data_IF_465065128343
#
_entry.id   IF_465065128343
#
_cell.length_a   1.000
_cell.length_b   1.000
_cell.length_c   1.000
_cell.angle_alpha   90.00
_cell.angle_beta   90.00
_cell.angle_gamma   90.00
#
_symmetry.space_group_name_H-M   'P 1'
#
loop_
_entity.id
_entity.type
_entity.pdbx_description
1 polymer ?
#
# COMPACT_ATOMS: atom_id res chain seq x y z
N UNK A 1 24.86 -29.59 -58.20
CA UNK A 1 26.37 -29.53 -57.54
C UNK A 1 26.34 -27.63 -57.05
N UNK A 2 27.41 -28.36 -55.94
CA UNK A 2 27.56 -27.05 -54.58
C UNK A 2 27.94 -25.75 -54.85
N UNK A 3 27.45 -25.14 -54.48
CA UNK A 3 28.75 -23.40 -53.86
C UNK A 3 27.86 -22.97 -52.90
N UNK A 4 29.32 -23.17 -51.42
CA UNK A 4 30.06 -22.88 -50.40
C UNK A 4 29.09 -21.48 -50.33
N UNK A 5 28.74 -21.44 -49.27
CA UNK A 5 28.44 -19.87 -48.43
C UNK A 5 29.68 -19.66 -47.69
N UNK A 6 30.79 -18.63 -48.07
CA UNK A 6 32.22 -18.56 -47.61
C UNK A 6 31.27 -17.51 -45.99
N UNK A 7 32.87 -17.84 -45.10
CA UNK A 7 32.78 -17.43 -43.89
C UNK A 7 33.12 -15.95 -44.09
N UNK A 8 32.78 -14.56 -45.06
CA UNK A 8 33.39 -13.68 -45.03
C UNK A 8 32.80 -12.31 -44.26
N UNK A 9 31.11 -12.31 -44.48
CA UNK A 9 30.46 -11.25 -43.55
C UNK A 9 30.33 -11.34 -42.17
N UNK A 10 31.35 -11.52 -41.52
CA UNK A 10 32.01 -11.09 -40.36
C UNK A 10 32.41 -10.35 -39.81
N UNK A 11 32.90 -9.81 -40.97
CA UNK A 11 34.48 -8.58 -40.76
C UNK A 11 34.36 -7.03 -41.13
N UNK A 12 33.44 -6.68 -40.99
CA UNK A 12 32.79 -4.81 -41.53
C UNK A 12 32.90 -4.45 -40.28
N UNK A 13 33.88 -3.51 -40.04
CA UNK A 13 34.34 -2.15 -39.01
C UNK A 13 32.65 -1.41 -38.46
N UNK A 14 32.07 -1.53 -37.37
CA UNK A 14 31.35 -0.61 -36.96
C UNK A 14 31.75 0.69 -36.70
N UNK A 15 31.32 1.56 -37.71
CA UNK A 15 31.42 3.34 -37.99
C UNK A 15 31.50 3.19 -35.88
N UNK A 16 31.96 3.91 -35.33
CA UNK A 16 32.43 4.28 -34.07
C UNK A 16 31.26 5.98 -34.06
N UNK A 17 30.14 5.59 -33.45
CA UNK A 17 29.47 6.73 -33.43
C UNK A 17 30.04 7.78 -32.04
N UNK A 18 30.09 8.82 -32.25
CA UNK A 18 30.90 9.83 -31.04
C UNK A 18 30.57 9.64 -29.48
N UNK A 19 31.75 9.15 -28.55
CA UNK A 19 31.39 9.27 -27.55
C UNK A 19 30.95 10.76 -26.97
N UNK A 20 29.80 10.45 -26.50
CA UNK A 20 28.91 11.84 -25.88
C UNK A 20 30.16 11.61 -24.44
N UNK A 21 31.17 12.68 -24.16
CA UNK A 21 31.65 12.80 -22.49
C UNK A 21 30.87 12.68 -21.47
N UNK A 22 31.00 11.94 -20.65
CA UNK A 22 30.11 12.01 -19.71
C UNK A 22 30.92 13.09 -18.63
N UNK A 23 30.55 14.59 -18.67
CA UNK A 23 30.39 15.73 -18.41
C UNK A 23 31.11 15.16 -16.60
N UNK A 24 32.61 15.90 -16.23
CA UNK A 24 32.75 14.90 -14.84
C UNK A 24 31.99 15.67 -13.66
N UNK A 25 30.78 15.15 -13.38
CA UNK A 25 30.71 15.69 -11.70
C UNK A 25 31.49 15.99 -10.96
N UNK A 26 31.39 17.86 -10.88
CA UNK A 26 32.13 18.53 -9.74
C UNK A 26 31.61 18.25 -8.72
N UNK A 27 32.17 18.41 -8.03
CA UNK A 27 31.96 18.11 -6.05
C UNK A 27 30.72 18.95 -5.70
N UNK A 28 30.74 20.27 -6.30
CA UNK A 28 29.41 21.13 -6.50
C UNK A 28 28.18 20.48 -6.43
N UNK A 29 28.12 19.48 -7.10
CA UNK A 29 26.74 19.07 -7.68
C UNK A 29 25.73 18.22 -6.49
N UNK A 30 27.10 17.72 -4.91
CA UNK A 30 26.53 17.55 -4.18
C UNK A 30 25.98 18.07 -3.10
N UNK A 31 25.05 18.93 -3.27
CA UNK A 31 24.25 19.43 -2.15
C UNK A 31 23.80 18.38 -1.55
N UNK A 32 23.74 17.85 -0.48
CA UNK A 32 23.31 16.90 0.23
C UNK A 32 21.90 17.35 0.21
N UNK A 33 20.55 17.18 0.06
CA UNK A 33 19.56 17.57 0.46
C UNK A 33 19.02 17.55 1.49
N UNK A 34 19.20 18.36 2.03
CA UNK A 34 18.74 18.13 3.83
C UNK A 34 17.52 17.76 3.72
N UNK A 35 17.15 16.79 4.65
CA UNK A 35 16.77 15.46 4.59
C UNK A 35 15.41 16.42 5.49
N UNK A 36 14.23 16.47 5.05
CA UNK A 36 12.95 17.15 5.86
C UNK A 36 12.06 15.71 6.31
N UNK A 37 11.49 16.03 7.47
CA UNK A 37 10.44 14.65 8.35
C UNK A 37 9.57 15.36 8.54
N UNK A 38 8.13 14.29 8.49
CA UNK A 38 6.70 14.21 9.11
C UNK A 38 7.34 13.86 10.51
N UNK A 39 6.85 15.08 11.51
CA UNK A 39 6.81 15.01 12.65
C UNK A 39 5.59 14.91 13.72
N UNK A 40 5.39 13.93 14.50
CA UNK A 40 3.95 14.16 15.06
C UNK A 40 4.14 13.32 16.30
N UNK A 41 3.62 13.65 17.24
CA UNK A 41 3.76 13.30 18.77
C UNK A 41 3.79 11.96 18.95
N UNK A 42 2.99 11.51 18.15
CA UNK A 42 2.29 9.99 17.78
C UNK A 42 3.11 8.67 17.22
N UNK A 43 4.25 9.68 15.84
CA UNK A 43 4.65 8.73 15.34
C UNK A 43 5.93 8.23 16.34
N UNK A 44 5.99 6.79 16.10
CA UNK A 44 7.30 6.47 17.02
C UNK A 44 8.47 6.83 16.65
N UNK A 45 9.16 7.09 15.68
CA UNK A 45 9.56 8.48 15.12
C UNK A 45 9.35 9.14 13.91
N UNK A 46 10.19 10.34 13.80
CA UNK A 46 10.01 10.57 12.37
C UNK A 46 10.12 10.14 11.10
N UNK A 47 9.38 10.46 10.44
CA UNK A 47 9.07 9.83 9.19
C UNK A 47 9.91 10.72 7.96
N UNK A 48 10.43 10.04 7.36
CA UNK A 48 11.17 11.31 6.46
C UNK A 48 10.37 11.31 5.32
N UNK A 49 10.44 12.64 4.79
CA UNK A 49 10.00 12.80 3.07
C UNK A 49 10.49 12.63 1.99
N UNK A 50 9.70 12.15 1.03
CA UNK A 50 10.33 11.91 -0.07
C UNK A 50 11.47 13.26 -0.69
N UNK A 51 12.64 12.65 -1.24
CA UNK A 51 13.61 13.48 -2.04
C UNK A 51 12.77 14.45 -3.37
N UNK A 52 13.33 15.59 -2.99
CA UNK A 52 12.86 15.95 -3.72
C UNK A 52 12.90 15.82 -5.52
N UNK A 53 13.27 14.89 -5.88
CA UNK A 53 13.12 14.28 -6.81
C UNK A 53 12.13 13.48 -7.40
N UNK A 54 12.08 12.48 -6.61
CA UNK A 54 11.06 11.36 -6.37
C UNK A 54 9.56 12.15 -6.09
N UNK A 55 9.63 12.88 -5.48
CA UNK A 55 8.18 13.74 -5.02
C UNK A 55 7.63 14.72 -6.44
N UNK A 56 8.96 15.26 -7.40
CA UNK A 56 8.40 15.68 -8.00
C UNK A 56 7.90 14.80 -9.26
N UNK A 57 8.22 13.38 -9.59
CA UNK A 57 7.85 12.63 -10.24
C UNK A 57 6.65 11.97 -9.74
N UNK A 58 6.14 12.11 -8.55
CA UNK A 58 4.87 11.58 -8.44
C UNK A 58 3.88 12.92 -8.81
N UNK A 59 4.00 13.75 -8.76
CA UNK A 59 3.08 14.64 -9.13
C UNK A 59 2.80 14.72 -10.33
N UNK A 60 3.14 13.96 -11.44
CA UNK A 60 2.45 13.53 -12.77
C UNK A 60 1.79 12.14 -12.83
N UNK A 61 1.23 11.88 -11.89
CA UNK A 61 0.90 10.35 -12.06
C UNK A 61 -0.69 10.69 -12.56
N UNK A 62 -1.69 9.62 -12.67
CA UNK A 62 -1.40 8.62 -12.85
C UNK A 62 -0.42 8.37 -14.54
N UNK A 63 0.71 7.30 -14.50
CA UNK A 63 1.50 6.81 -15.31
C UNK A 63 0.88 6.94 -17.44
N UNK A 64 -0.38 5.84 -17.12
CA UNK A 64 -1.20 4.97 -17.77
C UNK A 64 -2.52 5.25 -17.09
N UNK A 65 -4.20 5.40 -18.31
CA UNK A 65 -5.05 5.60 -17.70
C UNK A 65 -5.45 4.23 -17.29
N UNK A 66 -6.47 4.55 -16.58
CA UNK A 66 -7.34 3.59 -15.78
C UNK A 66 -8.27 2.29 -16.75
N UNK A 67 -8.45 0.99 -16.53
CA UNK A 67 -9.07 0.28 -17.59
C UNK A 67 -9.73 -0.18 -16.32
N UNK A 68 -11.51 -0.07 -17.03
CA UNK A 68 -12.62 -0.76 -16.50
C UNK A 68 -12.29 -2.59 -16.51
N UNK A 69 -13.40 -2.64 -15.06
CA UNK A 69 -13.08 -4.08 -15.32
C UNK A 69 -14.21 -4.34 -14.10
N UNK A 70 -15.50 -4.33 -15.19
CA UNK A 70 -16.74 -4.18 -14.61
C UNK A 70 -17.65 -5.58 -14.89
N UNK A 71 -17.51 -6.76 -16.01
CA UNK A 71 -17.65 -7.86 -16.84
C UNK A 71 -18.71 -8.57 -15.83
N UNK A 72 -18.49 -8.88 -14.79
CA UNK A 72 -18.99 -9.23 -13.68
C UNK A 72 -20.35 -9.02 -12.90
N UNK A 73 -21.16 -9.72 -12.15
CA UNK A 73 -22.08 -9.51 -11.56
C UNK A 73 -21.67 -8.16 -10.25
N UNK A 74 -21.77 -7.33 -9.84
CA UNK A 74 -21.33 -6.39 -8.50
C UNK A 74 -19.82 -5.65 -8.58
N UNK A 75 -19.21 -6.00 -9.84
CA UNK A 75 -17.89 -5.93 -9.95
C UNK A 75 -17.95 -4.22 -10.52
N UNK A 76 -16.94 -3.50 -9.96
CA UNK A 76 -16.75 -2.36 -10.25
C UNK A 76 -14.97 -1.59 -10.11
N UNK A 77 -14.17 -2.15 -10.75
CA UNK A 77 -12.99 -2.09 -10.47
C UNK A 77 -12.56 -1.18 -11.62
N UNK A 78 -11.04 -0.11 -11.21
CA UNK A 78 -10.42 0.45 -12.38
C UNK A 78 -9.05 0.43 -12.11
N UNK A 79 -8.65 -0.24 -12.86
CA UNK A 79 -7.28 -1.06 -13.00
C UNK A 79 -6.25 -0.14 -13.53
N UNK A 80 -5.23 0.31 -13.24
CA UNK A 80 -3.81 1.33 -13.75
C UNK A 80 -2.65 0.12 -13.44
N UNK A 81 -2.02 -0.34 -15.02
CA UNK A 81 -0.85 -0.85 -15.25
C UNK A 81 0.38 -0.06 -16.16
N UNK A 82 1.06 0.76 -15.35
CA UNK A 82 0.85 0.77 -14.22
C UNK A 82 0.38 2.65 -13.83
N UNK A 83 0.10 2.87 -12.38
CA UNK A 83 -0.36 3.91 -12.00
C UNK A 83 0.89 4.85 -11.90
N UNK A 84 1.98 3.94 -10.97
CA UNK A 84 3.19 4.84 -10.64
C UNK A 84 4.16 4.31 -11.67
N UNK A 85 4.93 4.87 -12.37
CA UNK A 85 6.08 4.95 -13.55
C UNK A 85 6.98 3.79 -12.65
N UNK A 86 7.80 2.38 -13.25
CA UNK A 86 8.51 1.50 -13.25
C UNK A 86 9.30 2.25 -12.93
N UNK A 87 10.11 3.22 -13.21
CA UNK A 87 11.37 4.22 -13.15
C UNK A 87 11.34 4.63 -11.52
N UNK A 88 9.83 4.88 -11.25
CA UNK A 88 9.84 5.63 -9.57
C UNK A 88 9.70 4.10 -8.93
N UNK A 89 9.03 3.22 -9.42
CA UNK A 89 8.09 2.55 -8.61
C UNK A 89 9.10 1.48 -7.55
N UNK A 90 10.07 1.24 -7.86
CA UNK A 90 11.24 0.53 -6.89
C UNK A 90 12.06 1.53 -6.04
N UNK A 91 12.49 2.46 -6.43
CA UNK A 91 13.05 3.81 -5.47
C UNK A 91 12.00 4.11 -4.38
N UNK A 92 10.37 4.57 -4.75
CA UNK A 92 9.58 4.46 -3.84
C UNK A 92 9.42 3.34 -2.68
N UNK A 93 9.39 2.00 -3.19
CA UNK A 93 9.22 0.75 -2.39
C UNK A 93 10.45 0.80 -1.25
N UNK A 94 11.76 0.93 -1.82
CA UNK A 94 13.01 0.65 -0.75
C UNK A 94 12.74 1.55 -0.10
N UNK A 95 12.49 2.87 -0.38
CA UNK A 95 12.43 4.20 0.52
C UNK A 95 11.41 4.08 1.80
N UNK A 96 10.01 3.68 1.24
CA UNK A 96 8.45 3.08 2.28
C UNK A 96 9.15 2.05 3.15
N UNK A 97 9.76 1.02 2.56
CA UNK A 97 10.24 0.10 3.34
C UNK A 97 10.85 0.36 4.66
N UNK A 98 12.22 1.38 3.79
CA UNK A 98 13.05 1.97 5.19
C UNK A 98 12.28 2.77 6.01
N UNK A 99 11.91 3.53 5.85
CA UNK A 99 11.25 4.54 6.45
C UNK A 99 10.02 4.80 7.60
N UNK A 100 8.96 3.66 6.91
CA UNK A 100 7.84 3.65 7.79
C UNK A 100 8.10 2.77 9.19
N UNK A 101 7.33 2.99 10.24
CA UNK A 101 7.27 2.24 11.02
C UNK A 101 6.37 0.93 10.94
N UNK A 102 6.16 0.23 11.47
CA UNK A 102 5.63 -1.36 11.21
C UNK A 102 5.25 -2.40 12.33
N UNK A 103 4.34 -3.03 12.21
CA UNK A 103 4.09 -3.83 13.05
C UNK A 103 3.59 -4.90 12.91
N UNK A 104 3.89 -6.21 14.09
CA UNK A 104 3.01 -7.82 13.52
C UNK A 104 1.99 -7.99 14.43
N UNK A 105 0.56 -7.51 14.13
CA UNK A 105 -0.34 -7.34 14.83
C UNK A 105 -0.54 -8.87 15.32
N UNK A 106 -0.47 -9.07 16.88
CA UNK A 106 -1.05 -10.25 17.16
C UNK A 106 -2.90 -10.26 17.86
N UNK A 107 -3.54 -10.96 17.77
CA UNK A 107 -4.76 -11.41 18.15
C UNK A 107 -5.01 -12.10 18.53
N UNK A 108 -6.21 -12.82 19.33
CA UNK A 108 -6.91 -14.03 19.75
C UNK A 108 -8.60 -14.26 19.22
N UNK A 109 -8.29 -15.32 18.40
CA UNK A 109 -9.79 -15.44 17.50
C UNK A 109 -10.56 -16.37 18.65
N UNK A 110 -11.51 -16.87 18.73
CA UNK A 110 -12.47 -17.93 19.38
C UNK A 110 -13.66 -18.48 18.70
N UNK A 111 -13.17 -19.17 17.73
CA UNK A 111 -14.06 -20.06 16.30
C UNK A 111 -14.80 -21.34 17.31
N UNK A 112 -16.05 -22.26 17.31
CA UNK A 112 -16.11 -23.16 17.90
C UNK A 112 -15.73 -23.63 19.26
N UNK A 113 -15.56 -22.38 20.16
CA UNK A 113 -15.10 -22.66 21.49
C UNK A 113 -13.21 -22.52 21.53
N UNK A 114 -12.76 -23.11 20.76
CA UNK A 114 -11.33 -22.87 20.34
C UNK A 114 -10.79 -21.35 20.38
N UNK A 115 -9.88 -21.49 21.11
CA UNK A 115 -9.08 -19.81 21.26
C UNK A 115 -7.93 -20.25 19.78
N UNK A 116 -7.48 -18.95 19.22
CA UNK A 116 -6.25 -19.49 18.54
C UNK A 116 -5.72 -18.26 18.53
N UNK A 117 -4.04 -18.02 18.80
CA UNK A 117 -3.56 -16.79 18.53
C UNK A 117 -3.42 -16.39 17.19
N UNK A 118 -3.48 -15.69 16.38
CA UNK A 118 -3.07 -15.32 15.36
C UNK A 118 -2.17 -13.87 15.10
N UNK A 119 -1.00 -14.32 14.58
CA UNK A 119 0.22 -13.39 14.18
C UNK A 119 -0.16 -12.95 12.86
N UNK A 120 -0.51 -11.94 12.46
CA UNK A 120 -0.71 -11.50 11.06
C UNK A 120 0.44 -11.81 10.34
N UNK A 121 -0.02 -12.22 9.08
CA UNK A 121 1.30 -13.04 7.80
C UNK A 121 1.53 -11.81 7.25
N UNK A 122 1.87 -10.84 7.85
CA UNK A 122 2.59 -9.42 6.71
C UNK A 122 2.55 -8.57 8.21
N UNK A 123 3.43 -7.57 7.63
CA UNK A 123 3.95 -5.94 8.34
C UNK A 123 2.81 -5.02 8.29
N UNK A 124 1.79 -4.54 8.90
CA UNK A 124 1.18 -3.60 9.13
C UNK A 124 1.36 -2.11 9.56
N UNK A 125 0.74 -0.72 9.02
CA UNK A 125 1.15 0.11 9.47
C UNK A 125 -0.02 1.31 9.14
N UNK A 126 -0.70 2.18 9.82
CA UNK A 126 -1.85 3.34 9.35
C UNK A 126 -1.68 4.25 9.96
N UNK A 127 -1.88 5.46 9.00
CA UNK A 127 -2.04 6.89 9.23
C UNK A 127 -3.86 7.60 8.43
N UNK A 128 -4.25 8.49 9.78
CA UNK A 128 -5.33 8.80 8.85
C UNK A 128 -6.35 9.16 10.43
N UNK A 129 -7.43 9.69 10.24
CA UNK A 129 -8.24 10.22 11.25
C UNK A 129 -9.81 10.12 10.36
N UNK A 130 -10.54 9.82 10.90
CA UNK A 130 -12.02 9.13 10.56
C UNK A 130 -12.78 10.93 10.19
N UNK A 131 -13.52 11.33 9.43
CA UNK A 131 -14.24 12.37 8.75
C UNK A 131 -14.63 12.80 9.40
N UNK A 132 -15.42 12.55 10.60
CA UNK A 132 -15.63 13.84 11.97
C UNK A 132 -14.56 14.51 12.23
N UNK A 133 -13.42 14.26 12.38
CA UNK A 133 -12.20 14.84 12.85
C UNK A 133 -10.95 15.33 11.79
N UNK A 134 -10.47 16.28 12.24
CA UNK A 134 -9.27 17.20 11.45
C UNK A 134 -8.01 16.85 12.49
N UNK A 135 -6.96 17.33 12.19
CA UNK A 135 -5.86 17.22 12.77
C UNK A 135 -5.71 19.05 13.05
N UNK A 136 -5.81 19.25 14.43
CA UNK A 136 -5.17 21.04 14.06
C UNK A 136 -4.04 20.97 14.31
N UNK A 137 -3.26 22.69 14.53
CA UNK A 137 -2.07 22.81 14.15
C UNK A 137 -1.13 22.46 15.35
N UNK A 138 -1.37 21.89 16.57
CA UNK A 138 -0.66 21.09 17.63
C UNK A 138 -0.79 19.29 16.90
N UNK A 139 -1.60 19.01 15.96
CA UNK A 139 -1.52 17.65 15.68
C UNK A 139 -2.51 16.72 16.52
N UNK A 140 -3.43 17.95 17.05
CA UNK A 140 -4.64 17.15 17.94
C UNK A 140 -5.93 16.73 16.97
N UNK A 141 -6.65 16.03 17.67
CA UNK A 141 -7.93 15.78 17.11
C UNK A 141 -9.02 16.73 17.32
N UNK A 142 -9.37 17.51 16.79
CA UNK A 142 -10.63 18.23 16.60
C UNK A 142 -11.62 18.14 15.46
N UNK A 143 -12.91 18.65 15.97
CA UNK A 143 -14.03 18.33 15.23
C UNK A 143 -14.16 19.20 13.85
N UNK A 144 -14.93 18.08 12.55
CA UNK A 144 -14.22 19.14 11.38
C UNK A 144 -15.08 20.34 11.70
N UNK A 145 -16.21 20.50 12.00
CA UNK A 145 -17.23 21.46 11.58
C UNK A 145 -16.94 22.63 12.43
N UNK A 146 -16.66 22.46 14.20
CA UNK A 146 -16.76 23.30 14.76
C UNK A 146 -15.05 23.62 15.07
N UNK A 147 -14.68 22.85 14.83
CA UNK A 147 -13.15 22.95 14.98
C UNK A 147 -12.87 22.92 16.63
N UNK A 148 -13.51 22.55 17.83
CA UNK A 148 -13.48 22.55 19.26
C UNK A 148 -12.52 21.15 19.27
N UNK A 149 -12.08 20.93 20.04
CA UNK A 149 -11.61 19.64 20.46
C UNK A 149 -12.68 19.00 20.62
N UNK A 150 -12.19 17.34 20.36
CA UNK A 150 -13.11 15.90 19.54
C UNK A 150 -12.32 15.09 20.69
N UNK A 151 -12.55 15.41 22.40
CA UNK A 151 -11.92 14.12 22.65
C UNK A 151 -12.35 13.07 22.77
N UNK A 152 -12.09 11.76 22.75
CA UNK A 152 -13.04 10.53 22.59
C UNK A 152 -12.08 9.28 23.39
N UNK A 153 -12.71 8.84 23.89
CA UNK A 153 -11.76 7.71 24.53
C UNK A 153 -11.16 6.61 23.43
N UNK A 154 -11.85 6.70 22.41
CA UNK A 154 -11.00 5.95 21.07
C UNK A 154 -9.89 6.54 20.97
N UNK A 155 -9.93 7.77 20.52
CA UNK A 155 -8.54 8.49 20.25
C UNK A 155 -7.33 8.09 21.30
N UNK A 156 -7.52 8.52 22.44
CA UNK A 156 -6.92 8.41 23.84
C UNK A 156 -6.72 6.69 23.53
N UNK A 157 -7.73 5.97 23.48
CA UNK A 157 -7.23 4.42 23.64
C UNK A 157 -5.73 3.93 22.13
N UNK A 158 -6.67 4.60 21.17
CA UNK A 158 -5.23 4.45 20.16
C UNK A 158 -5.37 5.69 19.62
N UNK A 159 -4.31 6.35 19.78
CA UNK A 159 -3.76 8.06 19.40
C UNK A 159 -3.45 8.04 17.77
N UNK A 160 -4.13 8.46 17.03
CA UNK A 160 -4.19 9.04 15.57
C UNK A 160 -3.19 9.69 15.33
N UNK A 161 -2.56 9.17 13.76
CA UNK A 161 -1.81 10.00 13.17
C UNK A 161 -1.99 10.53 12.12
N UNK A 162 -1.60 11.77 11.54
CA UNK A 162 -1.56 12.30 10.44
C UNK A 162 -0.66 11.12 9.38
N UNK A 163 -1.92 11.46 7.67
CA UNK A 163 -0.54 11.38 6.90
C UNK A 163 0.55 11.48 6.62
N UNK A 164 1.72 10.83 6.30
CA UNK A 164 2.86 11.47 6.71
C UNK A 164 3.27 12.09 5.31
N UNK A 165 3.89 13.54 4.84
CA UNK A 165 4.12 13.88 3.51
C UNK A 165 3.99 12.93 2.73
N UNK A 166 5.69 11.74 2.73
CA UNK A 166 5.72 10.97 1.68
C UNK A 166 4.65 10.05 1.15
N UNK A 167 3.73 10.07 1.80
CA UNK A 167 2.39 9.45 1.14
C UNK A 167 1.21 10.49 1.07
N UNK A 168 1.42 11.70 1.18
CA UNK A 168 0.16 12.44 0.92
C UNK A 168 0.24 12.94 -0.31
N UNK A 169 1.21 12.99 -1.25
CA UNK A 169 1.05 13.65 -2.61
C UNK A 169 0.64 12.14 -3.41
N UNK A 170 0.90 10.78 -2.99
CA UNK A 170 0.46 9.64 -3.70
C UNK A 170 -1.49 9.62 -3.79
N UNK A 171 -1.54 9.95 -2.20
CA UNK A 171 -2.90 10.25 -1.86
C UNK A 171 -3.53 11.23 -2.75
N UNK A 172 -3.03 12.65 -2.39
CA UNK A 172 -3.75 13.36 -4.02
C UNK A 172 -3.61 13.41 -4.92
N UNK A 173 -2.92 12.36 -5.79
CA UNK A 173 -2.70 12.19 -6.86
C UNK A 173 -3.55 11.11 -7.22
N UNK A 174 -4.03 10.26 -6.32
CA UNK A 174 -5.27 9.10 -6.36
C UNK A 174 -6.49 9.92 -6.40
N UNK A 175 -6.96 10.93 -5.22
CA UNK A 175 -8.33 11.50 -5.29
C UNK A 175 -8.66 12.07 -6.72
N UNK A 176 -7.36 12.60 -6.98
CA UNK A 176 -7.60 13.79 -8.40
C UNK A 176 -8.05 12.58 -9.90
N UNK A 177 -7.09 11.47 -9.57
CA UNK A 177 -7.36 10.42 -10.63
C UNK A 177 -8.52 9.77 -10.72
N UNK A 178 -8.87 9.77 -9.60
CA UNK A 178 -10.05 8.61 -9.39
C UNK A 178 -11.75 9.60 -9.45
N UNK A 179 -11.47 10.33 -8.82
CA UNK A 179 -12.47 11.52 -7.97
C UNK A 179 -13.07 11.16 -6.90
N UNK A 180 -12.83 10.31 -6.22
CA UNK A 180 -12.69 9.52 -4.35
C UNK A 180 -11.92 10.58 -3.71
N UNK A 181 -12.24 10.03 -2.45
CA UNK A 181 -11.85 11.25 -1.31
C UNK A 181 -11.52 10.20 -0.56
N UNK A 182 -10.35 10.36 0.31
CA UNK A 182 -9.60 9.15 1.10
C UNK A 182 -9.30 10.04 2.59
N UNK A 183 -9.12 9.21 3.73
CA UNK A 183 -8.18 10.20 5.24
C UNK A 183 -8.15 9.16 5.80
N UNK A 184 -7.97 7.93 5.37
CA UNK A 184 -6.98 6.80 5.58
C UNK A 184 -6.46 6.08 5.12
N UNK A 185 -4.59 5.56 5.39
CA UNK A 185 -3.79 4.81 4.68
C UNK A 185 -3.65 3.69 5.18
N UNK A 186 -3.45 2.77 4.68
CA UNK A 186 -3.61 1.46 5.36
C UNK A 186 -1.98 0.60 4.27
N UNK A 187 -0.92 0.59 5.28
CA UNK A 187 0.64 0.11 4.27
C UNK A 187 0.66 -1.55 5.06
N UNK A 188 0.68 -2.41 4.11
CA UNK A 188 0.79 -3.85 4.37
C UNK A 188 2.06 -4.03 3.63
N UNK A 189 3.36 -4.83 4.46
CA UNK A 189 4.37 -5.09 3.90
C UNK A 189 4.47 -6.43 4.00
N UNK A 190 4.48 -7.15 2.60
CA UNK A 190 4.61 -8.84 2.71
C UNK A 190 6.48 -8.57 2.48
N UNK A 191 6.95 -9.52 3.42
CA UNK A 191 8.01 -9.36 3.73
C UNK A 191 8.39 -10.43 2.62
N UNK A 192 7.88 -11.34 2.01
CA UNK A 192 8.14 -12.93 1.20
C UNK A 192 6.70 -12.91 0.54
N UNK A 193 7.19 -14.24 -0.58
CA UNK A 193 5.94 -15.01 -0.89
C UNK A 193 5.28 -16.03 0.54
N UNK A 194 5.90 -16.41 1.41
CA UNK A 194 4.98 -16.67 3.01
C UNK A 194 4.03 -15.88 3.31
N UNK A 195 4.07 -14.49 3.47
CA UNK A 195 2.89 -13.81 4.40
C UNK A 195 1.93 -13.65 2.81
N UNK A 196 0.84 -13.46 3.60
CA UNK A 196 -0.69 -13.55 2.60
C UNK A 196 -1.79 -12.60 3.38
N UNK A 197 -2.76 -12.77 2.77
CA UNK A 197 -3.97 -12.18 3.45
C UNK A 197 -4.84 -12.84 2.97
N UNK A 198 -6.02 -13.83 3.98
CA UNK A 198 -6.81 -14.69 3.25
C UNK A 198 -8.42 -13.85 2.73
N UNK A 199 -8.94 -14.52 2.10
CA UNK A 199 -10.17 -14.19 1.45
C UNK A 199 -11.09 -12.50 2.14
N UNK A 200 -11.17 -11.81 1.95
CA UNK A 200 -11.44 -10.98 2.69
C UNK A 200 -12.47 -9.86 2.06
N UNK A 201 -13.42 -9.15 2.79
CA UNK A 201 -13.92 -7.58 1.99
C UNK A 201 -13.57 -6.81 2.72
N UNK A 202 -13.21 -5.63 1.93
CA UNK A 202 -13.12 -4.24 3.22
C UNK A 202 -14.58 -3.55 3.53
N UNK A 203 -15.79 -4.39 4.35
CA UNK A 203 -17.13 -4.08 4.40
C UNK A 203 -17.72 -3.76 5.33
N UNK A 204 -16.52 -3.39 6.50
CA UNK A 204 -16.73 -2.55 7.55
C UNK A 204 -17.68 -1.49 7.33
N UNK A 205 -18.88 -1.52 8.69
CA UNK A 205 -19.76 -0.26 8.90
C UNK A 205 -19.24 1.22 8.60
N UNK A 206 -17.60 1.25 9.21
CA UNK A 206 -17.48 2.65 9.38
C UNK A 206 -16.96 3.22 8.11
N UNK A 207 -16.82 2.03 7.34
CA UNK A 207 -16.57 2.83 5.93
C UNK A 207 -17.65 3.56 5.03
N UNK A 208 -18.69 3.28 5.44
CA UNK A 208 -20.10 3.56 4.54
C UNK A 208 -20.53 2.33 3.67
N UNK A 209 -21.38 3.51 2.78
CA UNK A 209 -22.00 2.24 1.70
C UNK A 209 -21.13 2.52 0.59
N UNK A 210 -20.68 0.98 0.08
CA UNK A 210 -19.98 0.84 -1.16
C UNK A 210 -19.11 1.97 -1.37
N UNK A 211 -17.48 1.22 -0.51
CA UNK A 211 -16.84 2.21 -0.57
C UNK A 211 -15.54 2.24 -1.59
N UNK A 212 -14.92 3.48 -1.67
CA UNK A 212 -13.62 3.41 -2.94
C UNK A 212 -12.53 2.67 -2.43
N UNK A 213 -11.85 1.60 -2.39
CA UNK A 213 -10.81 1.35 -1.60
C UNK A 213 -9.41 1.45 -3.01
N UNK A 214 -8.38 2.67 -2.88
CA UNK A 214 -7.55 2.44 -4.12
C UNK A 214 -6.03 1.35 -3.59
N UNK A 215 -5.68 0.74 -4.10
CA UNK A 215 -4.61 -0.45 -3.53
C UNK A 215 -3.68 -0.46 -4.71
N UNK A 216 -2.61 0.26 -4.20
CA UNK A 216 -1.42 0.31 -4.92
C UNK A 216 -0.35 -1.14 -4.78
N UNK A 217 0.81 -1.42 -5.35
CA UNK A 217 1.16 -2.72 -5.30
C UNK A 217 2.75 -2.15 -5.87
N UNK A 218 3.63 -2.60 -4.73
CA UNK A 218 5.24 -2.01 -4.93
C UNK A 218 5.81 -3.28 -4.52
N UNK A 219 7.21 -3.49 -5.21
CA UNK A 219 8.08 -4.33 -5.71
C UNK A 219 7.40 -5.75 -5.99
N UNK A 220 7.67 -6.66 -5.30
CA UNK A 220 7.39 -8.31 -5.69
C UNK A 220 5.62 -8.35 -6.40
N UNK A 221 5.83 -9.01 -7.81
CA UNK A 221 4.69 -9.17 -8.23
C UNK A 221 3.81 -10.56 -7.33
N UNK A 222 2.25 -10.02 -6.98
CA UNK A 222 1.75 -10.86 -6.35
C UNK A 222 0.18 -11.22 -7.04
N UNK A 223 -0.21 -12.18 -6.88
CA UNK A 223 -1.61 -12.37 -7.48
C UNK A 223 -2.73 -11.62 -6.58
N UNK A 224 -3.37 -11.37 -6.97
CA UNK A 224 -4.45 -10.74 -6.11
C UNK A 224 -5.77 -11.47 -6.81
N UNK A 225 -6.57 -12.11 -5.90
CA UNK A 225 -7.20 -13.29 -6.22
C UNK A 225 -8.66 -12.61 -5.77
N UNK A 226 -9.75 -12.67 -6.32
CA UNK A 226 -11.18 -11.97 -6.11
C UNK A 226 -12.18 -13.66 -6.51
N UNK A 227 -12.94 -13.38 -5.93
CA UNK A 227 -14.37 -14.03 -5.80
C UNK A 227 -15.77 -13.58 -5.38
N UNK A 228 -16.79 -13.70 -5.50
CA UNK A 228 -17.67 -13.46 -5.49
C UNK A 228 -17.99 -14.14 -4.43
N UNK A 229 -18.78 -13.76 -3.23
CA UNK A 229 -19.31 -14.08 -1.82
C UNK A 229 -20.49 -15.25 -1.72
N UNK A 230 -20.33 -16.46 -1.32
CA UNK A 230 -21.34 -17.29 -1.43
C UNK A 230 -22.60 -16.57 -1.00
N UNK A 231 -23.93 -16.69 -1.40
CA UNK A 231 -24.84 -16.75 -0.56
C UNK A 231 -25.20 -16.88 0.63
N UNK A 232 -25.79 -15.65 1.85
CA UNK A 232 -26.23 -16.23 2.87
C UNK A 232 -26.67 -16.91 3.28
N UNK A 233 -25.62 -18.02 4.09
CA UNK A 233 -26.59 -19.61 4.62
C UNK A 233 -27.88 -19.79 4.77
N UNK A 234 -28.90 -18.49 5.21
CA UNK A 234 -30.06 -18.61 5.46
C UNK A 234 -30.83 -17.72 4.19
N UNK A 235 -30.50 -18.16 3.35
CA UNK A 235 -31.26 -17.31 2.08
C UNK A 235 -32.18 -19.11 1.34
N UNK A 236 -33.37 -18.76 1.48
CA UNK A 236 -34.35 -19.90 0.74
C UNK A 236 -33.82 -19.45 -0.87
N UNK A 237 -33.83 -20.51 -1.36
CA UNK A 237 -33.20 -20.95 -2.85
C UNK A 237 -32.53 -19.46 -3.25
N UNK A 238 -31.46 -18.88 -3.19
CA UNK A 238 -30.83 -18.29 -3.43
C UNK A 238 -30.15 -18.25 -5.27
N UNK A 239 -30.98 -17.07 -6.10
CA UNK A 239 -30.38 -17.51 -7.58
C UNK A 239 -29.14 -17.38 -7.19
N UNK A 240 -28.90 -18.46 -8.38
CA UNK A 240 -27.27 -18.29 -8.69
C UNK A 240 -26.85 -17.59 -8.99
N UNK A 241 -25.47 -17.22 -8.50
CA UNK A 241 -24.61 -15.86 -9.25
C UNK A 241 -23.72 -16.40 -10.17
N UNK A 242 -23.99 -16.35 -11.55
CA UNK A 242 -22.81 -16.39 -12.61
C UNK A 242 -21.75 -15.86 -12.45
N UNK A 243 -20.89 -15.78 -11.37
CA UNK A 243 -19.30 -15.05 -11.66
C UNK A 243 -18.54 -15.88 -11.18
N UNK A 244 -17.29 -15.34 -12.20
CA UNK A 244 -16.26 -15.88 -12.47
C UNK A 244 -15.17 -15.67 -11.39
N UNK A 245 -13.97 -16.76 -10.92
CA UNK A 245 -13.38 -15.75 -10.06
C UNK A 245 -12.10 -14.88 -11.14
N UNK A 246 -11.85 -14.19 -10.52
CA UNK A 246 -10.69 -12.94 -11.27
C UNK A 246 -9.33 -13.40 -10.43
N UNK A 247 -8.10 -13.30 -11.36
CA UNK A 247 -6.86 -13.31 -10.82
C UNK A 247 -5.98 -12.16 -11.63
N UNK A 248 -5.91 -10.98 -10.81
CA UNK A 248 -4.87 -9.60 -11.08
C UNK A 248 -3.54 -10.05 -10.65
N UNK A 249 -2.29 -10.60 -11.54
CA UNK A 249 -1.04 -10.32 -11.11
C UNK A 249 -0.52 -9.24 -11.12
N UNK A 250 -0.92 -8.25 -9.68
CA UNK A 250 -0.33 -7.12 -9.61
C UNK A 250 1.17 -7.04 -9.58
N UNK A 251 1.88 -6.17 -10.31
CA UNK A 251 3.00 -5.72 -10.35
C UNK A 251 3.20 -4.38 -9.86
N UNK A 252 4.96 -3.93 -10.03
CA UNK A 252 5.45 -2.98 -9.07
C UNK A 252 4.91 -1.56 -10.16
N UNK A 253 3.98 -0.90 -8.92
CA UNK A 253 3.31 0.32 -9.88
C UNK A 253 1.90 0.09 -10.12
N UNK A 254 1.35 -0.71 -10.45
CA UNK A 254 0.38 -0.96 -10.59
C UNK A 254 -0.98 -0.53 -9.17
N UNK A 255 -2.28 0.16 -9.93
CA UNK A 255 -3.38 0.41 -8.80
C UNK A 255 -4.33 -0.30 -9.65
N UNK A 256 -5.31 -0.98 -8.32
CA UNK A 256 -6.52 -1.04 -8.32
C UNK A 256 -7.57 -0.26 -7.58
N UNK A 257 -8.76 0.53 -7.88
CA UNK A 257 -9.60 0.96 -7.00
C UNK A 257 -10.71 -0.25 -7.17
N UNK A 258 -11.08 -0.42 -5.87
CA UNK A 258 -12.10 -0.95 -5.99
C UNK A 258 -13.22 -0.40 -5.74
N UNK A 259 -14.45 0.08 -5.88
CA UNK A 259 -15.77 0.69 -5.66
C UNK A 259 -16.84 0.00 -5.56
N UNK A 260 -18.20 0.67 -5.63
CA UNK A 260 -19.47 0.35 -5.91
C UNK A 260 -19.56 -0.97 -4.96
N UNK A 261 -20.62 -1.79 -5.60
CA UNK A 261 -21.25 -3.21 -4.73
C UNK A 261 -20.03 -4.26 -4.87
N UNK A 262 -19.17 -3.67 -5.02
CA UNK A 262 -17.89 -4.88 -5.27
C UNK A 262 -17.06 -5.10 -3.82
N UNK A 263 -17.12 -4.18 -2.86
CA UNK A 263 -16.82 -4.33 -1.14
C UNK A 263 -17.88 -5.76 -1.23
N UNK A 264 -19.04 -5.30 -0.84
CA UNK A 264 -20.12 -6.13 -0.76
C UNK A 264 -20.66 -7.15 -1.38
N UNK A 265 -20.04 -7.65 -2.02
CA UNK A 265 -20.48 -8.75 -2.69
C UNK A 265 -19.34 -9.96 -3.14
N UNK A 266 -17.84 -9.07 -3.32
CA UNK A 266 -16.98 -9.36 -3.49
C UNK A 266 -15.70 -10.26 -2.48
N UNK A 267 -15.04 -11.22 -2.40
CA UNK A 267 -14.20 -11.35 -1.19
C UNK A 267 -12.76 -11.30 -2.11
N UNK A 268 -11.42 -10.79 -1.75
CA UNK A 268 -10.05 -10.76 -2.45
C UNK A 268 -8.98 -10.91 -1.34
N UNK A 269 -7.70 -11.54 -1.67
CA UNK A 269 -7.12 -12.01 -1.19
C UNK A 269 -5.44 -12.06 -1.76
N UNK A 270 -4.32 -11.71 -1.08
CA UNK A 270 -3.11 -12.34 -1.56
C UNK A 270 -2.71 -14.00 -0.69
N UNK A 271 -2.03 -14.80 -1.66
CA UNK A 271 -2.10 -16.24 -1.46
C UNK A 271 -0.61 -16.00 -1.29
N UNK A 272 0.15 -17.17 -0.35
CA UNK A 272 1.23 -17.33 -0.21
C UNK A 272 1.90 -17.93 -1.78
N UNK A 273 3.22 -17.99 -1.83
CA UNK A 273 3.92 -18.66 -2.79
C UNK A 273 4.72 -19.26 -2.13
N UNK A 274 5.28 -20.66 -2.69
CA UNK A 274 6.21 -21.57 -2.18
C UNK A 274 7.37 -22.00 -2.81
N UNK A 275 8.62 -22.38 -2.75
CA UNK A 275 9.67 -23.22 -3.90
C UNK A 275 10.67 -21.53 -4.16
N UNK A 276 10.63 -21.33 -5.89
CA UNK A 276 11.33 -20.76 -5.85
C UNK A 276 11.06 -19.12 -6.05
N UNK A 277 9.18 -18.98 -5.97
CA UNK A 277 8.64 -17.95 -5.92
C UNK A 277 8.49 -17.29 -4.14
N UNK A 278 9.08 -18.02 -2.81
CA UNK A 278 9.00 -17.35 -1.64
C UNK A 278 9.87 -16.42 -1.31
N UNK A 279 10.96 -16.65 -2.23
CA UNK A 279 11.98 -15.89 -1.53
C UNK A 279 12.08 -14.03 -2.68
N UNK A 280 10.74 -13.41 -2.83
CA UNK A 280 10.44 -13.08 -3.62
C UNK A 280 10.82 -11.10 -3.75
N UNK A 281 11.46 -10.84 -2.52
CA UNK A 281 12.05 -10.08 -2.43
C UNK A 281 11.07 -8.78 -1.51
N UNK A 282 9.91 -8.94 -1.49
CA UNK A 282 8.93 -8.17 -0.55
C UNK A 282 7.88 -7.28 -1.63
N UNK A 283 6.66 -7.38 -0.90
CA UNK A 283 6.09 -6.41 -1.61
C UNK A 283 5.41 -5.64 -0.50
N UNK A 284 4.93 -4.03 -1.04
CA UNK A 284 4.09 -3.23 0.32
C UNK A 284 3.09 -2.89 -0.75
N UNK A 285 2.22 -3.13 -0.13
CA UNK A 285 0.68 -2.61 -0.77
C UNK A 285 0.04 -1.56 -0.22
N UNK A 286 -0.09 -0.36 -0.92
CA UNK A 286 -1.07 0.67 0.16
C UNK A 286 -2.30 1.02 -0.47
N UNK A 287 -3.41 1.08 0.56
CA UNK A 287 -4.61 0.69 0.52
C UNK A 287 -5.27 2.31 1.43
N UNK A 288 -5.50 3.41 0.08
CA UNK A 288 -6.50 4.39 0.80
C UNK A 288 -8.02 4.09 0.80
N UNK A 289 -8.57 4.82 2.06
CA UNK A 289 -9.81 4.48 2.45
C UNK A 289 -10.87 5.80 2.87
N UNK A 290 -11.58 5.72 2.91
CA UNK A 290 -12.23 6.78 4.16
C UNK A 290 -13.43 6.21 5.04
N UNK A 291 -12.94 6.57 6.42
CA UNK A 291 -13.27 6.04 7.29
C UNK A 291 -14.31 7.79 7.75
N UNK A 292 -15.31 6.92 7.95
CA UNK A 292 -16.60 8.12 8.15
C UNK A 292 -17.14 8.24 9.68
N UNK A 293 -16.73 7.63 10.86
CA UNK A 293 -16.97 7.77 11.72
C UNK A 293 -15.60 7.32 12.75
N UNK A 294 -15.92 7.68 14.11
CA UNK A 294 -14.91 7.27 15.05
C UNK A 294 -14.11 5.95 15.39
N UNK A 295 -15.18 5.26 15.52
CA UNK A 295 -15.08 3.80 15.82
C UNK A 295 -14.16 2.79 14.43
N UNK A 296 -14.18 3.78 13.45
CA UNK A 296 -13.33 3.43 12.25
C UNK A 296 -11.86 3.63 12.69
N UNK A 297 -11.34 5.19 13.20
CA UNK A 297 -10.35 5.29 13.44
C UNK A 297 -9.88 4.05 14.74
N UNK A 298 -10.48 3.98 15.86
CA UNK A 298 -10.39 2.71 16.42
C UNK A 298 -9.96 1.36 16.09
N UNK A 299 -10.83 0.81 14.99
CA UNK A 299 -10.99 -0.22 14.33
C UNK A 299 -9.02 -0.17 13.90
N UNK A 300 -9.22 0.27 12.82
CA UNK A 300 -7.75 0.92 12.15
C UNK A 300 -7.00 0.40 13.16
N UNK A 301 -6.19 1.46 14.36
CA UNK A 301 -5.28 1.51 15.05
C UNK A 301 -5.17 -0.19 15.49
N UNK A 302 -6.67 -0.65 16.27
CA UNK A 302 -6.34 -1.79 17.09
C UNK A 302 -5.87 -3.13 16.43
N UNK A 303 -6.63 -2.89 14.74
CA UNK A 303 -6.16 -4.09 13.86
C UNK A 303 -4.64 -4.08 13.01
N UNK A 304 -4.22 -3.12 12.79
CA UNK A 304 -2.83 -2.42 11.89
C UNK A 304 -1.86 -2.14 12.74
N UNK A 305 -2.11 -2.12 14.13
CA UNK A 305 -0.81 -1.78 14.82
C UNK A 305 -1.06 -2.14 16.19
N UNK A 306 -2.33 -2.40 16.72
CA UNK A 306 -2.42 -3.05 18.17
C UNK A 306 -1.29 -2.81 19.19
N UNK A 307 -0.76 -3.45 20.50
CA UNK A 307 -0.20 -2.61 21.27
C UNK A 307 0.92 -3.22 21.22
N UNK A 308 1.77 -4.26 20.03
CA UNK A 308 2.95 -4.42 20.26
C UNK A 308 4.20 -3.50 19.36
N UNK A 309 5.27 -4.23 19.61
CA UNK A 309 6.27 -3.27 19.40
C UNK A 309 6.43 -2.83 18.09
N UNK A 310 7.26 -1.74 17.98
CA UNK A 310 7.54 -0.81 16.17
C UNK A 310 8.92 -2.28 15.37
N UNK A 311 8.94 -2.05 14.46
CA UNK A 311 9.68 -2.73 13.72
C UNK A 311 10.12 -1.66 12.43
N UNK A 312 11.32 -1.96 12.03
CA UNK A 312 11.79 -0.85 10.90
C UNK A 312 12.51 -1.76 10.22
N UNK A 313 13.07 -1.74 8.57
CA UNK A 313 13.78 -2.75 7.86
C UNK A 313 15.15 -2.07 8.53
N UNK A 314 15.82 -3.34 8.10
CA UNK A 314 17.27 -3.33 8.61
C UNK A 314 17.85 -3.57 7.21
N UNK A 315 18.38 -2.72 6.79
CA UNK A 315 19.21 -3.13 5.37
C UNK A 315 20.22 -4.09 4.81
N UNK A 316 20.84 -4.23 5.98
CA UNK A 316 22.20 -5.22 6.45
C UNK A 316 21.49 -6.63 6.41
N UNK A 317 21.10 -6.99 7.32
CA UNK A 317 20.42 -7.97 7.83
C UNK A 317 19.24 -8.22 6.82
N UNK A 318 18.69 -7.60 5.96
CA UNK A 318 17.43 -8.20 5.03
C UNK A 318 16.05 -8.55 5.64
N UNK A 319 16.11 -7.84 6.94
CA UNK A 319 14.74 -8.68 7.68
C UNK A 319 14.21 -7.25 8.42
N UNK A 320 12.55 -6.95 9.14
CA UNK A 320 12.24 -6.69 9.78
C UNK A 320 12.80 -6.66 11.44
N UNK A 321 13.48 -5.33 12.17
CA UNK A 321 13.89 -5.76 13.30
C UNK A 321 13.07 -5.03 14.07
N UNK A 322 13.09 -5.61 15.16
CA UNK A 322 12.49 -4.45 16.23
C UNK A 322 13.18 -2.93 16.54
N UNK A 323 12.70 -1.74 16.46
CA UNK A 323 12.93 -0.72 16.56
C UNK A 323 13.17 -0.37 18.03
N UNK A 324 14.87 0.17 18.67
CA UNK A 324 14.77 0.27 19.55
C UNK A 324 15.07 2.04 19.10
N UNK A 325 14.50 3.14 19.84
CA UNK A 325 15.04 4.31 20.18
C UNK A 325 16.44 4.23 20.72
N UNK A 326 17.31 4.83 19.45
CA UNK A 326 18.65 5.13 20.22
C UNK A 326 19.18 5.66 21.49
N UNK A 327 18.05 6.22 22.06
CA UNK A 327 18.10 6.91 22.93
C UNK A 327 17.64 5.92 24.19
N UNK A 328 18.20 4.98 24.72
CA UNK A 328 18.02 4.49 26.07
C UNK A 328 18.81 5.02 27.28
N UNK A 329 19.26 6.59 27.39
CA UNK A 329 19.70 7.23 28.24
C UNK A 329 18.48 8.63 28.34
#
# INVERSE_FOLDING_TARGET
>A
MSKKRTLDAFFSPTVKKPKTEFGAITPSDLIAEESTYSKHQFYPHPIKELPSSLSKELTTLPDQPGREINDQPDLDLLYFEPFIPTSVSRRLFEFLRAELPFYRVEYKIKRGGIETQIRTPRWTTVFGLDETSKFDDKGLPVDTNTGSRAPDKRYVKYPPRPIPKCLEELRRRTELATGCEYNFCLVNYYASGSDSISFHSDDEQFLGQDPAIASFSLGARRDFLMKHKPPPPNAANPPAVDAKPLKLPLGSGDMVLMRGRTQSNWLHSIPKRTGKNQEDGGRINITFRRAMVKGGTENYYNYNVGTGPVYRWNREAREMLVWKSRDGI
#
